data_IF_300607880114
#
_entry.id   IF_300607880114
#
_cell.length_a   1.000
_cell.length_b   1.000
_cell.length_c   1.000
_cell.angle_alpha   90.00
_cell.angle_beta   90.00
_cell.angle_gamma   90.00
#
_symmetry.space_group_name_H-M   'P 1'
#
loop_
_entity.id
_entity.type
_entity.pdbx_description
1 polymer ?
#
# COMPACT_ATOMS: atom_id res chain seq x y z
N UNK A 1 -10.89 -13.91 24.28
CA UNK A 1 -12.33 -12.80 23.78
C UNK A 1 -11.98 -12.58 22.42
N UNK A 2 -13.21 -12.83 21.93
CA UNK A 2 -13.79 -12.64 20.44
C UNK A 2 -13.30 -11.51 20.39
N UNK A 3 -12.41 -11.64 19.06
CA UNK A 3 -11.73 -10.60 18.06
C UNK A 3 -13.19 -9.83 17.59
N UNK A 4 -13.17 -8.77 17.90
CA UNK A 4 -14.23 -7.62 17.15
C UNK A 4 -13.72 -7.12 15.65
N UNK A 5 -13.91 -8.17 15.09
CA UNK A 5 -13.87 -7.56 13.65
C UNK A 5 -14.97 -6.26 13.29
N UNK A 6 -13.86 -5.02 12.80
CA UNK A 6 -14.75 -4.09 12.38
C UNK A 6 -15.40 -3.85 11.18
N UNK A 7 -16.35 -4.55 10.83
CA UNK A 7 -17.25 -4.66 9.41
C UNK A 7 -16.57 -3.63 8.41
N UNK A 8 -16.95 -2.19 9.03
CA UNK A 8 -16.77 -0.83 7.85
C UNK A 8 -15.24 -0.99 7.53
N UNK A 9 -14.40 -1.16 8.42
CA UNK A 9 -12.88 -1.28 7.90
C UNK A 9 -12.54 -2.33 6.42
N UNK A 10 -13.21 -3.50 6.22
CA UNK A 10 -13.12 -4.40 5.55
C UNK A 10 -14.29 -4.19 4.39
N UNK A 11 -15.44 -3.26 4.37
CA UNK A 11 -16.22 -2.84 3.83
C UNK A 11 -15.60 -1.61 2.85
N UNK A 12 -14.92 -0.66 3.31
CA UNK A 12 -13.73 0.46 3.07
C UNK A 12 -12.45 -0.39 2.31
N UNK A 13 -12.17 -1.10 2.67
CA UNK A 13 -11.39 -1.99 2.14
C UNK A 13 -11.55 -2.41 0.65
N UNK A 14 -12.59 -3.15 0.63
CA UNK A 14 -12.84 -3.69 -0.31
C UNK A 14 -13.90 -2.72 -1.20
N UNK A 15 -14.55 -1.14 -1.11
CA UNK A 15 -14.99 -0.05 -1.88
C UNK A 15 -13.70 -0.47 -2.94
N UNK A 16 -12.35 0.57 -1.72
CA UNK A 16 -10.97 1.06 -2.50
C UNK A 16 -10.53 0.46 -3.43
N UNK A 17 -10.73 -1.48 -3.68
CA UNK A 17 -10.45 -2.51 -4.44
C UNK A 17 -11.09 -1.88 -5.74
N UNK A 18 -12.41 -2.06 -5.66
CA UNK A 18 -13.27 -2.14 -6.78
C UNK A 18 -12.96 -0.41 -7.31
N UNK A 19 -12.55 0.78 -6.85
CA UNK A 19 -12.48 1.61 -7.44
C UNK A 19 -10.88 1.44 -8.16
N UNK A 20 -9.81 0.87 -7.75
CA UNK A 20 -8.60 0.34 -8.24
C UNK A 20 -8.57 -0.03 -9.19
N UNK A 21 -9.55 -1.26 -9.41
CA UNK A 21 -9.35 -2.05 -10.38
C UNK A 21 -10.63 -0.96 -11.67
N UNK A 22 -11.32 -0.99 -11.51
CA UNK A 22 -12.00 0.66 -12.70
C UNK A 22 -10.67 1.32 -13.08
N UNK A 23 -10.15 2.24 -12.16
CA UNK A 23 -8.94 2.92 -12.69
C UNK A 23 -8.37 2.65 -13.53
N UNK A 24 -7.66 1.07 -13.29
CA UNK A 24 -6.67 0.44 -13.96
C UNK A 24 -7.00 -0.06 -15.28
N UNK A 25 -8.37 -0.32 -15.31
CA UNK A 25 -9.67 -0.95 -16.64
C UNK A 25 -9.71 0.25 -17.51
N UNK A 26 -9.73 1.74 -16.63
CA UNK A 26 -9.99 2.83 -17.71
C UNK A 26 -9.02 3.04 -18.30
N UNK A 27 -7.64 3.48 -17.32
CA UNK A 27 -6.29 3.61 -18.08
C UNK A 27 -5.96 2.55 -18.85
N UNK A 28 -6.27 1.33 -18.98
CA UNK A 28 -5.53 0.33 -19.88
C UNK A 28 -6.99 0.52 -21.37
N UNK A 29 -8.03 0.38 -21.13
CA UNK A 29 -9.03 0.16 -22.13
C UNK A 29 -9.13 1.50 -22.66
N UNK A 30 -9.64 2.59 -22.22
CA UNK A 30 -10.24 3.94 -22.45
C UNK A 30 -9.66 4.99 -23.47
N UNK A 31 -9.87 5.04 -24.35
CA UNK A 31 -8.70 5.69 -26.20
C UNK A 31 -8.53 7.19 -25.18
N UNK A 32 -7.45 7.80 -26.20
CA UNK A 32 -6.82 9.14 -25.29
C UNK A 32 -7.90 10.22 -25.74
N UNK A 33 -8.28 9.71 -27.09
CA UNK A 33 -9.47 10.98 -27.08
C UNK A 33 -10.47 11.43 -26.35
N UNK A 34 -11.09 10.44 -25.58
CA UNK A 34 -12.23 10.55 -24.29
C UNK A 34 -11.76 11.09 -23.00
N UNK A 35 -10.36 11.02 -23.05
CA UNK A 35 -9.54 11.87 -21.66
C UNK A 35 -9.98 13.60 -21.38
N UNK A 36 -10.11 13.97 -22.66
CA UNK A 36 -10.96 15.68 -22.49
C UNK A 36 -11.68 16.05 -21.52
N UNK A 37 -12.85 15.24 -22.02
CA UNK A 37 -14.24 15.10 -21.16
C UNK A 37 -13.77 15.29 -19.90
N UNK A 38 -15.55 16.22 -19.42
CA UNK A 38 -15.28 16.64 -18.00
C UNK A 38 -15.77 15.76 -17.03
N UNK A 39 -16.77 14.51 -17.95
CA UNK A 39 -16.96 13.76 -17.25
C UNK A 39 -15.56 12.66 -16.54
N UNK A 40 -14.92 12.59 -17.88
CA UNK A 40 -13.74 11.61 -17.59
C UNK A 40 -12.82 12.52 -16.61
N UNK A 41 -12.47 13.68 -15.80
CA UNK A 41 -11.52 14.66 -14.91
C UNK A 41 -12.30 14.49 -13.65
N UNK A 42 -13.99 13.98 -13.92
CA UNK A 42 -14.11 14.01 -12.35
C UNK A 42 -14.31 12.37 -11.98
N UNK A 43 -13.78 11.67 -12.55
CA UNK A 43 -13.98 9.86 -12.43
C UNK A 43 -12.55 10.25 -12.40
N UNK A 44 -11.23 10.93 -12.82
CA UNK A 44 -10.15 10.89 -13.03
C UNK A 44 -9.86 11.13 -11.44
N UNK A 45 -10.49 12.35 -10.71
CA UNK A 45 -10.32 12.81 -9.55
C UNK A 45 -10.05 12.17 -8.74
N UNK A 46 -11.49 10.82 -8.71
CA UNK A 46 -12.35 9.74 -7.94
C UNK A 46 -10.94 8.84 -7.90
N UNK A 47 -10.44 8.30 -9.03
CA UNK A 47 -9.37 7.50 -8.83
C UNK A 47 -8.06 7.78 -8.25
N UNK A 48 -8.21 9.07 -8.50
CA UNK A 48 -6.79 9.74 -7.62
C UNK A 48 -6.94 9.67 -6.45
N UNK A 49 -8.05 9.57 -5.86
CA UNK A 49 -8.53 9.52 -4.58
C UNK A 49 -8.17 7.66 -3.78
N UNK A 50 -8.20 6.92 -4.29
CA UNK A 50 -7.97 5.28 -4.38
C UNK A 50 -6.26 5.23 -3.34
N UNK A 51 -5.51 5.63 -3.76
CA UNK A 51 -4.20 5.88 -3.47
C UNK A 51 -4.03 6.23 -2.05
N UNK A 52 -4.52 7.60 -2.15
CA UNK A 52 -4.41 8.10 -0.31
C UNK A 52 -5.96 6.92 0.90
N UNK A 53 -7.14 6.33 0.13
CA UNK A 53 -8.12 5.93 0.92
C UNK A 53 -7.39 4.36 1.22
N UNK A 54 -5.90 3.46 0.31
CA UNK A 54 -5.34 2.68 0.92
C UNK A 54 -4.72 2.72 2.25
N UNK A 55 -3.60 4.16 1.63
CA UNK A 55 -2.85 4.66 2.82
C UNK A 55 -3.39 4.90 4.04
N UNK A 56 -4.24 5.65 4.53
CA UNK A 56 -5.07 5.51 5.22
C UNK A 56 -5.40 4.63 6.07
N UNK A 57 -6.39 3.75 5.52
CA UNK A 57 -6.95 2.38 5.66
C UNK A 57 -5.66 1.71 6.43
N UNK A 58 -4.49 1.27 5.91
CA UNK A 58 -3.07 0.20 6.38
C UNK A 58 -2.88 1.47 7.31
N UNK A 59 -2.84 2.65 7.72
CA UNK A 59 -2.03 3.54 8.77
C UNK A 59 -3.30 2.98 9.95
N UNK A 60 -4.93 3.19 9.59
CA UNK A 60 -6.10 2.80 10.62
C UNK A 60 -5.84 1.44 11.20
N UNK A 61 -5.20 0.24 10.41
CA UNK A 61 -5.53 -0.97 10.39
C UNK A 61 -4.33 -1.46 11.64
N UNK A 62 -3.33 -0.43 11.51
CA UNK A 62 -2.01 -0.84 11.82
C UNK A 62 -2.19 -0.40 13.76
N UNK A 63 -3.05 0.86 13.61
CA UNK A 63 -2.73 1.65 14.91
C UNK A 63 -3.77 1.10 15.65
N UNK A 64 -5.08 0.17 15.43
CA UNK A 64 -6.00 -0.35 16.17
C UNK A 64 -5.22 -1.82 16.53
N UNK A 65 -4.40 -2.30 15.34
CA UNK A 65 -3.78 -3.61 16.18
C UNK A 65 -2.35 -3.04 17.04
N UNK A 66 -2.25 -2.05 16.93
CA UNK A 66 -1.17 -1.35 18.02
C UNK A 66 -2.17 -1.42 19.53
N UNK A 67 -3.20 -1.02 19.06
CA UNK A 67 -4.20 -1.11 20.92
C UNK A 67 -4.06 -1.79 21.51
N UNK A 68 -4.62 -3.07 20.53
CA UNK A 68 -4.90 -4.31 20.93
C UNK A 68 -3.89 -5.26 21.45
N UNK A 69 -2.42 -5.10 20.86
CA UNK A 69 -1.64 -6.12 21.07
C UNK A 69 -0.51 -5.14 21.62
N UNK A 70 -0.20 -4.13 21.93
CA UNK A 70 0.73 -3.13 22.44
C UNK A 70 1.87 -3.59 22.96
N UNK A 71 1.89 -4.58 23.71
CA UNK A 71 2.79 -5.18 24.40
C UNK A 71 3.67 -6.54 24.22
N UNK A 72 2.81 -7.45 22.60
CA UNK A 72 3.54 -8.19 22.00
C UNK A 72 4.02 -7.50 20.91
N UNK A 73 4.01 -6.40 19.91
CA UNK A 73 4.82 -5.69 19.29
C UNK A 73 6.26 -5.21 19.87
N UNK A 74 6.29 -5.06 21.30
CA UNK A 74 7.45 -4.94 22.03
C UNK A 74 8.59 -5.48 21.82
N UNK A 75 8.13 -6.71 21.92
CA UNK A 75 9.31 -8.27 21.89
C UNK A 75 9.20 -8.79 20.47
N UNK A 76 10.60 -8.84 19.80
CA UNK A 76 10.99 -9.66 18.77
C UNK A 76 9.86 -10.93 18.48
N UNK A 77 8.19 -10.98 18.37
CA UNK A 77 7.56 -12.13 18.88
C UNK A 77 7.37 -12.84 17.51
N UNK A 78 7.50 -13.68 17.25
CA UNK A 78 6.62 -14.39 15.94
C UNK A 78 5.59 -14.16 15.11
N UNK A 79 4.50 -13.52 15.61
CA UNK A 79 3.55 -12.36 15.82
C UNK A 79 3.91 -11.21 14.83
N UNK A 80 5.26 -9.85 15.23
CA UNK A 80 6.11 -9.31 14.25
C UNK A 80 6.52 -9.96 13.04
N UNK A 81 7.30 -11.01 13.13
CA UNK A 81 8.03 -11.31 12.36
C UNK A 81 6.85 -11.82 10.85
N UNK A 82 5.88 -12.49 11.73
CA UNK A 82 4.56 -12.47 10.40
C UNK A 82 4.38 -11.26 9.86
N UNK A 83 4.24 -10.34 10.36
CA UNK A 83 3.98 -9.11 10.05
C UNK A 83 5.04 -8.50 9.31
N UNK A 84 6.37 -8.30 9.31
CA UNK A 84 7.45 -8.09 8.66
C UNK A 84 7.04 -8.82 7.56
N UNK A 85 7.11 -9.85 7.60
CA UNK A 85 7.55 -11.27 6.03
C UNK A 85 6.44 -10.68 4.84
N UNK A 86 5.05 -10.43 5.47
CA UNK A 86 3.40 -9.83 4.78
C UNK A 86 3.88 -8.41 3.80
N UNK A 87 5.06 -8.06 5.06
CA UNK A 87 5.17 -6.44 4.33
C UNK A 87 5.88 -6.35 3.01
N UNK A 88 6.86 -7.40 3.82
CA UNK A 88 8.22 -7.04 2.35
C UNK A 88 7.67 -8.34 1.10
N UNK A 89 6.83 -8.94 1.69
CA UNK A 89 5.86 -9.99 0.27
C UNK A 89 4.89 -9.27 -0.42
N UNK A 90 4.46 -7.97 0.08
CA UNK A 90 3.54 -6.79 -0.57
C UNK A 90 4.33 -5.85 -1.29
N UNK A 91 5.92 -5.56 -1.01
CA UNK A 91 6.72 -4.63 -1.04
C UNK A 91 7.77 -5.46 -2.62
N UNK A 92 8.07 -6.56 -2.39
CA UNK A 92 8.59 -7.63 -3.35
C UNK A 92 7.34 -8.24 -4.31
N UNK A 93 5.93 -8.25 -4.35
CA UNK A 93 4.92 -7.94 -5.24
C UNK A 93 5.04 -6.51 -5.97
N UNK A 94 5.05 -6.09 -5.38
CA UNK A 94 4.94 -3.68 -5.66
C UNK A 94 5.93 -4.18 -7.48
N UNK A 95 7.13 -4.75 -6.63
CA UNK A 95 8.10 -4.53 -7.82
C UNK A 95 8.44 -5.05 -8.91
N UNK A 96 7.72 -7.10 -8.49
CA UNK A 96 7.51 -7.63 -9.20
C UNK A 96 6.37 -7.13 -10.68
N UNK A 97 5.70 -6.35 -10.26
CA UNK A 97 4.11 -5.84 -11.05
C UNK A 97 4.84 -5.04 -11.82
N UNK A 98 5.90 -4.21 -11.36
CA UNK A 98 6.26 -3.27 -12.67
C UNK A 98 7.65 -4.01 -13.50
N UNK A 99 7.53 -5.29 -13.38
CA UNK A 99 8.35 -5.57 -14.29
C UNK A 99 7.79 -5.74 -15.65
N UNK A 100 8.26 -5.16 -16.88
CA UNK A 100 7.63 -4.65 -18.16
C UNK A 100 7.67 -5.97 -18.50
N UNK A 101 8.39 -6.81 -18.84
CA UNK A 101 8.61 -8.26 -19.73
C UNK A 101 8.98 -9.41 -18.70
N UNK A 102 8.12 -10.57 -18.78
CA UNK A 102 7.96 -12.34 -18.40
C UNK A 102 9.61 -12.54 -18.57
N UNK A 103 10.72 -12.13 -18.35
CA UNK A 103 11.88 -12.15 -18.97
C UNK A 103 12.93 -11.30 -18.10
N UNK A 104 13.36 -11.87 -17.09
CA UNK A 104 14.73 -11.22 -16.39
C UNK A 104 16.10 -11.15 -17.01
N UNK A 105 16.12 -11.91 -18.08
CA UNK A 105 17.34 -11.48 -19.08
C UNK A 105 17.24 -10.21 -20.30
N UNK A 106 15.79 -10.17 -20.60
CA UNK A 106 16.07 -8.56 -21.53
C UNK A 106 15.67 -7.96 -20.54
N UNK A 107 15.61 -7.83 -19.84
CA UNK A 107 15.30 -6.66 -18.93
C UNK A 107 16.77 -5.84 -18.33
N UNK A 108 17.80 -6.63 -18.37
CA UNK A 108 19.01 -6.78 -17.32
C UNK A 108 20.03 -6.45 -18.85
N UNK A 109 19.87 -6.86 -20.12
CA UNK A 109 20.88 -6.75 -21.38
C UNK A 109 20.04 -5.15 -22.46
N UNK A 110 19.11 -4.59 -22.08
CA UNK A 110 18.25 -3.54 -23.09
C UNK A 110 18.22 -2.44 -22.88
N UNK A 111 18.75 -1.96 -21.58
CA UNK A 111 18.05 -1.41 -20.73
C UNK A 111 18.00 0.46 -21.05
N UNK A 112 17.24 0.43 -22.24
CA UNK A 112 16.61 1.78 -22.57
C UNK A 112 16.22 2.76 -21.42
N UNK A 113 16.44 3.73 -21.61
CA UNK A 113 16.31 4.91 -20.18
C UNK A 113 14.81 4.67 -19.73
N UNK A 114 13.95 4.58 -20.61
CA UNK A 114 12.52 4.25 -20.52
C UNK A 114 12.42 3.30 -19.52
N UNK A 115 13.03 2.19 -19.54
CA UNK A 115 12.96 0.73 -19.08
C UNK A 115 13.24 0.86 -17.43
N UNK A 116 14.61 2.05 -17.36
CA UNK A 116 15.17 2.20 -15.81
C UNK A 116 13.76 3.03 -14.74
N UNK A 117 13.06 3.92 -15.75
CA UNK A 117 11.90 4.75 -14.86
C UNK A 117 10.63 4.00 -14.46
N UNK A 118 10.75 2.88 -15.28
CA UNK A 118 9.15 2.11 -14.79
C UNK A 118 9.67 0.99 -14.06
N UNK A 119 10.65 0.53 -13.59
CA UNK A 119 11.53 0.01 -13.18
C UNK A 119 11.61 0.58 -11.34
N UNK A 120 12.22 1.84 -11.08
CA UNK A 120 12.05 2.65 -10.18
C UNK A 120 10.71 3.83 -9.63
N UNK A 121 9.75 2.89 -10.53
CA UNK A 121 8.52 4.05 -10.03
C UNK A 121 7.99 3.08 -9.16
N UNK A 122 7.12 4.29 -7.45
CA UNK A 122 6.86 4.19 -6.58
C UNK A 122 5.75 3.73 -6.75
N UNK A 123 4.94 2.92 -6.48
CA UNK A 123 3.45 2.92 -5.96
C UNK A 123 2.76 3.05 -5.17
N UNK A 124 1.71 2.71 -4.81
CA UNK A 124 1.44 2.67 -3.89
C UNK A 124 1.14 1.57 -2.65
N UNK A 125 1.55 0.39 -3.65
CA UNK A 125 1.78 -0.77 -2.43
C UNK A 125 3.65 -0.30 -1.83
N UNK A 126 4.53 0.14 -2.80
CA UNK A 126 5.88 0.35 -2.13
C UNK A 126 5.59 1.38 -1.06
N UNK A 127 4.50 2.33 -0.99
CA UNK A 127 4.19 4.04 -0.11
C UNK A 127 3.93 2.89 0.70
N UNK A 128 2.65 2.16 0.91
CA UNK A 128 2.18 1.31 2.17
C UNK A 128 3.04 0.59 3.03
N UNK A 129 3.87 -0.27 2.39
CA UNK A 129 5.22 -1.04 2.76
C UNK A 129 5.60 0.43 3.58
N UNK A 130 6.65 0.62 3.13
CA UNK A 130 7.43 1.84 3.65
C UNK A 130 7.47 2.58 4.73
N UNK A 131 6.09 3.20 4.84
CA UNK A 131 5.03 3.95 5.84
C UNK A 131 4.74 2.93 7.22
N UNK A 132 4.57 1.93 6.88
CA UNK A 132 4.43 0.75 7.97
C UNK A 132 5.69 0.35 8.27
N UNK A 133 6.45 0.05 7.16
CA UNK A 133 7.73 -0.38 7.96
C UNK A 133 8.57 0.99 9.08
N UNK A 134 8.47 2.16 8.35
CA UNK A 134 8.44 3.38 9.39
C UNK A 134 8.41 3.24 10.64
N UNK A 135 6.62 3.16 10.72
CA UNK A 135 5.91 3.54 12.03
C UNK A 135 6.53 2.33 13.32
N UNK A 136 6.80 1.22 12.22
CA UNK A 136 7.17 -0.05 13.19
C UNK A 136 8.21 -0.05 13.66
N UNK A 137 9.09 0.62 13.23
CA UNK A 137 10.24 1.38 13.78
C UNK A 137 10.27 2.00 14.94
N UNK A 138 9.87 3.33 14.75
CA UNK A 138 8.94 4.33 15.63
C UNK A 138 8.84 3.48 16.84
N UNK A 139 7.36 2.56 16.38
CA UNK A 139 6.48 1.79 17.76
C UNK A 139 8.26 0.84 18.61
N UNK A 140 9.28 0.16 18.02
CA UNK A 140 10.35 -0.06 18.41
C UNK A 140 10.95 0.94 19.55
N UNK A 141 11.24 1.98 18.84
CA UNK A 141 12.05 3.16 19.17
C UNK A 141 11.39 3.76 20.37
N UNK A 142 10.09 4.44 20.84
CA UNK A 142 9.52 4.95 20.98
C UNK A 142 8.60 3.41 22.48
N UNK A 143 9.22 3.23 23.38
CA UNK A 143 9.21 2.39 24.09
C UNK A 143 7.75 2.88 25.15
N UNK A 144 7.48 4.24 25.29
CA UNK A 144 6.29 4.67 26.40
C UNK A 144 5.19 4.58 24.95
N UNK A 145 4.15 4.12 26.04
CA UNK A 145 3.47 3.96 25.26
C UNK A 145 2.48 5.68 25.33
N UNK A 146 2.36 6.46 26.17
CA UNK A 146 2.27 7.86 26.29
C UNK A 146 3.11 8.50 24.69
N UNK A 147 4.12 8.77 25.07
CA UNK A 147 5.42 9.42 24.05
C UNK A 147 4.43 8.87 22.33
N UNK A 148 3.97 7.52 21.95
CA UNK A 148 3.82 7.53 20.89
C UNK A 148 2.51 7.87 20.74
N UNK A 149 1.64 7.74 21.32
CA UNK A 149 0.17 8.37 20.95
C UNK A 149 0.16 9.55 20.72
N UNK A 150 1.15 10.75 21.31
CA UNK A 150 1.25 11.92 21.33
C UNK A 150 1.94 12.25 19.59
N UNK A 151 2.87 11.44 18.74
CA UNK A 151 3.08 11.33 18.00
C UNK A 151 2.75 10.88 16.54
N UNK A 152 1.74 10.23 17.34
CA UNK A 152 0.95 9.61 15.77
C UNK A 152 -0.50 10.28 16.04
#
# INVERSE_FOLDING_TARGET
>A
MSQRRLGYIDQFRGLATVFMIETHVLNALLLTSLRGDFTFKAVDFLNGLVAPSFLFVAGFSFTLALSRKGDAYRKFSPELIRHLRRLLFIWAVGYILHIPFFSLRKSLYQTSPAGVLAFTAVDILQSIAATLFLLHILRVVIRDDRKFNIVL
#
